data_IF_455100817861
#
_entry.id   IF_455100817861
#
_cell.length_a   1.000
_cell.length_b   1.000
_cell.length_c   1.000
_cell.angle_alpha   90.00
_cell.angle_beta   90.00
_cell.angle_gamma   90.00
#
_symmetry.space_group_name_H-M   'P 1'
#
loop_
_entity.id
_entity.type
_entity.pdbx_description
1 polymer ?
#
# COMPACT_ATOMS: atom_id res chain seq x y z
N UNK A 1 17.46 -29.75 -4.31
CA UNK A 1 18.13 -28.77 -5.02
C UNK A 1 17.09 -27.11 -4.97
N UNK A 2 17.85 -26.94 -4.57
CA UNK A 2 17.51 -25.21 -4.14
C UNK A 2 17.86 -24.41 -5.48
N UNK A 3 16.31 -24.27 -6.12
CA UNK A 3 16.27 -24.05 -7.27
C UNK A 3 16.54 -22.14 -7.54
N UNK A 4 17.04 -21.87 -6.49
CA UNK A 4 17.08 -20.45 -6.09
C UNK A 4 18.85 -19.44 -6.54
N UNK A 5 19.52 -20.76 -7.04
CA UNK A 5 20.79 -20.68 -7.66
C UNK A 5 20.92 -20.82 -8.49
N UNK A 6 21.50 -20.04 -9.58
CA UNK A 6 20.86 -20.40 -11.18
C UNK A 6 21.97 -20.28 -12.37
N UNK A 7 23.36 -19.59 -11.83
CA UNK A 7 24.34 -19.39 -12.42
C UNK A 7 25.38 -19.58 -11.50
N UNK A 8 25.66 -20.79 -11.54
CA UNK A 8 27.87 -21.12 -11.68
C UNK A 8 28.35 -20.55 -12.41
N UNK A 9 29.01 -19.76 -12.64
CA UNK A 9 29.93 -19.67 -13.78
C UNK A 9 31.84 -19.43 -13.07
N UNK A 10 32.57 -20.14 -13.82
CA UNK A 10 34.43 -20.06 -13.12
C UNK A 10 34.69 -19.37 -14.21
N UNK A 11 35.32 -17.80 -13.74
CA UNK A 11 35.80 -17.18 -14.45
C UNK A 11 37.08 -16.64 -13.93
N UNK A 12 38.42 -17.36 -14.27
CA UNK A 12 39.77 -17.15 -13.90
C UNK A 12 40.22 -17.40 -12.51
N UNK A 13 39.00 -18.61 -12.57
CA UNK A 13 39.51 -19.72 -10.63
C UNK A 13 38.25 -19.10 -10.13
N UNK A 14 37.59 -17.69 -9.94
CA UNK A 14 35.98 -17.55 -8.87
C UNK A 14 35.48 -18.16 -9.10
N UNK A 15 34.35 -18.57 -8.61
CA UNK A 15 32.82 -19.00 -8.75
C UNK A 15 31.87 -17.65 -8.23
N UNK A 16 31.48 -17.49 -9.10
CA UNK A 16 30.60 -16.48 -9.42
C UNK A 16 29.25 -17.27 -9.29
N UNK A 17 28.04 -16.65 -7.67
CA UNK A 17 27.33 -17.14 -7.84
C UNK A 17 25.66 -16.03 -7.41
N UNK A 18 25.33 -15.98 -8.34
CA UNK A 18 24.21 -14.87 -8.41
C UNK A 18 22.61 -15.40 -8.53
N UNK A 19 22.10 -15.00 -7.56
CA UNK A 19 20.93 -14.82 -6.99
C UNK A 19 19.57 -14.20 -8.17
N UNK A 20 19.11 -15.17 -8.61
CA UNK A 20 18.02 -14.38 -9.57
C UNK A 20 16.78 -13.92 -9.02
N UNK A 21 16.03 -13.06 -9.20
CA UNK A 21 15.00 -12.86 -8.65
C UNK A 21 13.57 -13.71 -8.85
N UNK A 22 12.66 -13.72 -8.29
CA UNK A 22 11.61 -15.18 -8.25
C UNK A 22 10.58 -15.29 -10.01
N UNK A 23 10.93 -16.46 -10.38
CA UNK A 23 10.35 -16.49 -11.80
C UNK A 23 8.89 -17.25 -11.30
N UNK A 24 7.60 -16.92 -12.22
CA UNK A 24 7.02 -17.16 -12.16
C UNK A 24 6.40 -19.17 -12.11
N UNK A 25 7.52 -19.02 -12.70
CA UNK A 25 7.74 -21.25 -12.50
C UNK A 25 8.39 -21.51 -10.93
N UNK A 26 8.36 -20.78 -10.66
CA UNK A 26 8.88 -21.06 -8.81
C UNK A 26 7.87 -20.85 -7.99
N UNK A 27 6.59 -20.58 -8.39
CA UNK A 27 5.32 -20.40 -8.20
C UNK A 27 4.08 -21.48 -8.01
N UNK A 28 3.37 -21.70 -7.26
CA UNK A 28 2.08 -22.27 -8.00
C UNK A 28 1.26 -21.77 -8.26
N UNK A 29 -0.14 -22.49 -9.42
CA UNK A 29 -0.64 -21.99 -9.78
C UNK A 29 -1.68 -20.41 -9.69
N UNK A 30 -1.68 -20.73 -8.37
CA UNK A 30 -2.65 -19.75 -7.79
C UNK A 30 -1.61 -18.26 -6.87
N UNK A 31 -0.09 -18.35 -7.54
CA UNK A 31 0.68 -17.46 -6.79
C UNK A 31 0.84 -17.68 -5.50
N UNK A 32 0.56 -18.34 -4.38
CA UNK A 32 0.29 -18.26 -3.09
C UNK A 32 1.28 -18.72 -2.50
N UNK A 33 2.01 -20.15 -3.09
CA UNK A 33 3.24 -20.48 -2.54
C UNK A 33 4.61 -20.56 -3.65
N UNK A 34 5.53 -20.96 -3.00
CA UNK A 34 6.57 -21.36 -4.07
C UNK A 34 6.20 -22.83 -4.64
N UNK A 35 7.30 -23.29 -5.52
CA UNK A 35 7.17 -24.56 -6.47
C UNK A 35 7.35 -25.55 -5.37
N UNK A 36 8.06 -25.19 -4.45
CA UNK A 36 7.95 -26.57 -3.13
C UNK A 36 6.84 -26.27 -2.46
N UNK A 37 5.89 -25.62 -2.59
CA UNK A 37 4.67 -25.70 -1.69
C UNK A 37 5.22 -24.59 -0.65
N UNK A 38 6.18 -24.20 -0.26
CA UNK A 38 6.43 -22.65 1.06
C UNK A 38 5.17 -21.76 0.81
N UNK A 39 4.31 -21.81 1.50
CA UNK A 39 4.20 -20.52 1.25
C UNK A 39 4.63 -19.01 1.14
N UNK A 40 3.69 -18.48 0.32
CA UNK A 40 4.41 -16.96 0.26
C UNK A 40 4.05 -16.07 1.42
N UNK A 41 5.06 -15.27 1.78
CA UNK A 41 4.64 -14.45 3.18
C UNK A 41 3.64 -13.35 2.44
N UNK A 42 2.67 -13.33 3.29
CA UNK A 42 1.51 -12.54 2.96
C UNK A 42 2.13 -10.93 3.37
N UNK A 43 1.77 -9.70 2.28
CA UNK A 43 2.20 -8.79 2.35
C UNK A 43 0.62 -7.83 1.61
N UNK A 44 1.08 -6.88 2.65
CA UNK A 44 0.33 -5.73 2.85
C UNK A 44 0.52 -3.91 2.44
N UNK A 45 0.13 -3.43 1.35
CA UNK A 45 0.52 -2.18 0.72
C UNK A 45 -0.75 -1.07 0.81
N UNK A 46 -0.42 0.41 1.19
CA UNK A 46 -1.26 1.09 0.83
C UNK A 46 -0.59 2.19 0.04
N UNK A 47 -1.25 2.40 -1.39
CA UNK A 47 -0.40 3.59 -2.35
C UNK A 47 -2.13 4.67 -2.06
N UNK A 48 -1.57 5.33 -1.89
CA UNK A 48 -2.01 7.24 -1.51
C UNK A 48 -2.08 7.97 -2.67
N UNK A 49 -2.50 8.60 -3.23
CA UNK A 49 -2.62 9.92 -3.57
C UNK A 49 -3.69 10.84 -3.23
N UNK A 50 -3.39 11.87 -2.86
CA UNK A 50 -4.58 13.22 -2.65
C UNK A 50 -4.94 13.38 -3.77
N UNK A 51 -5.43 15.09 -3.85
CA UNK A 51 -6.13 16.17 -4.79
C UNK A 51 -7.14 15.61 -5.33
N UNK A 52 -7.36 13.95 -5.28
CA UNK A 52 -9.11 13.17 -5.62
C UNK A 52 -8.60 13.02 -6.97
N UNK A 53 -9.55 12.55 -7.64
CA UNK A 53 -9.57 11.80 -9.42
C UNK A 53 -10.85 12.58 -9.62
N UNK A 54 -11.12 12.65 -10.79
CA UNK A 54 -11.79 12.96 -12.44
C UNK A 54 -12.66 12.03 -12.73
N UNK A 55 -13.95 11.89 -11.17
CA UNK A 55 -14.89 11.05 -11.80
C UNK A 55 -15.61 10.32 -13.28
N UNK A 56 -16.01 11.12 -13.91
CA UNK A 56 -15.92 10.59 -15.00
C UNK A 56 -14.81 9.99 -16.13
N UNK A 57 -14.08 10.12 -15.58
CA UNK A 57 -12.93 9.24 -16.47
C UNK A 57 -12.30 8.26 -15.09
N UNK A 58 -12.28 8.34 -14.42
CA UNK A 58 -11.93 7.04 -13.03
C UNK A 58 -13.19 6.19 -13.08
N UNK A 59 -14.21 6.70 -13.00
CA UNK A 59 -15.11 5.31 -12.42
C UNK A 59 -15.40 4.42 -13.51
N UNK A 60 -15.38 3.55 -13.02
CA UNK A 60 -15.74 2.18 -13.88
C UNK A 60 -16.80 1.82 -14.32
N UNK A 61 -17.33 0.75 -15.05
CA UNK A 61 -18.62 0.50 -15.68
C UNK A 61 -18.63 -0.83 -15.43
N UNK A 62 -19.84 -1.30 -15.44
CA UNK A 62 -20.52 -2.61 -15.01
C UNK A 62 -20.20 -3.25 -13.12
N UNK A 63 -20.58 -4.31 -13.07
CA UNK A 63 -20.09 -4.94 -11.45
C UNK A 63 -19.44 -6.08 -11.88
N UNK A 64 -18.72 -6.77 -10.74
CA UNK A 64 -17.79 -7.95 -10.53
C UNK A 64 -17.23 -8.46 -11.55
N UNK A 65 -16.65 -9.37 -12.17
CA UNK A 65 -16.11 -9.61 -12.92
C UNK A 65 -16.28 -8.90 -13.96
N UNK A 66 -17.25 -8.65 -14.44
CA UNK A 66 -17.18 -8.05 -16.00
C UNK A 66 -17.15 -6.60 -16.31
N UNK A 67 -16.56 -5.71 -14.60
CA UNK A 67 -16.16 -4.05 -14.81
C UNK A 67 -15.33 -4.02 -15.81
N UNK A 68 -15.77 -3.10 -16.82
CA UNK A 68 -14.71 -2.19 -17.36
C UNK A 68 -14.25 -0.82 -16.61
N UNK A 69 -12.69 -0.81 -16.77
CA UNK A 69 -11.52 0.36 -16.51
C UNK A 69 -12.29 1.74 -17.26
N UNK A 70 -12.32 2.66 -16.82
CA UNK A 70 -12.57 4.08 -17.81
C UNK A 70 -11.29 4.64 -18.18
N UNK A 71 -11.18 5.73 -18.54
CA UNK A 71 -9.93 6.32 -19.58
C UNK A 71 -8.58 6.35 -18.52
N UNK A 72 -9.00 6.77 -17.35
CA UNK A 72 -7.55 6.98 -16.42
C UNK A 72 -7.67 5.17 -15.55
N UNK A 73 -7.64 4.86 -15.88
CA UNK A 73 -8.10 3.40 -15.14
C UNK A 73 -6.86 2.31 -16.19
N UNK A 74 -7.36 2.65 -17.44
CA UNK A 74 -6.83 1.92 -18.64
C UNK A 74 -5.50 1.38 -18.43
N UNK A 75 -4.45 1.65 -17.72
CA UNK A 75 -3.03 1.04 -17.34
C UNK A 75 -3.74 -0.29 -16.56
N UNK A 76 -4.74 0.06 -15.81
CA UNK A 76 -4.75 -1.32 -14.50
C UNK A 76 -5.06 -2.08 -15.68
N UNK A 77 -5.75 -2.27 -16.71
CA UNK A 77 -6.62 -3.34 -17.90
C UNK A 77 -5.49 -4.62 -18.40
N UNK A 78 -4.28 -4.79 -17.51
CA UNK A 78 -3.24 -5.64 -18.17
C UNK A 78 -3.48 -6.21 -16.92
N UNK A 79 -3.80 -6.06 -15.59
CA UNK A 79 -3.79 -7.06 -14.08
C UNK A 79 -5.37 -6.86 -13.47
N UNK A 80 -5.74 -6.48 -14.59
CA UNK A 80 -7.58 -6.57 -14.36
C UNK A 80 -8.39 -7.04 -13.44
N UNK A 81 -8.07 -8.69 -13.51
CA UNK A 81 -8.40 -9.60 -13.21
C UNK A 81 -7.71 -10.05 -11.44
N UNK A 82 -6.92 -9.01 -10.93
CA UNK A 82 -6.84 -9.33 -9.95
C UNK A 82 -6.91 -7.60 -8.65
N UNK A 83 -7.34 -6.91 -9.94
CA UNK A 83 -8.55 -5.72 -9.39
C UNK A 83 -9.66 -5.47 -8.64
N UNK A 84 -10.24 -5.55 -7.95
CA UNK A 84 -11.72 -4.61 -7.46
C UNK A 84 -11.83 -3.32 -6.58
N UNK A 85 -12.85 -2.63 -7.57
CA UNK A 85 -12.63 -1.86 -7.75
C UNK A 85 -13.96 -0.93 -7.03
N UNK A 86 -13.62 -0.52 -5.57
CA UNK A 86 -14.94 -0.53 -4.76
C UNK A 86 -15.46 1.28 -4.99
N UNK A 87 -16.32 1.19 -5.14
CA UNK A 87 -16.85 2.72 -5.63
C UNK A 87 -18.02 3.10 -4.66
N UNK A 88 -18.55 4.22 -4.41
CA UNK A 88 -19.62 4.94 -3.48
C UNK A 88 -19.46 4.40 -1.84
N UNK A 89 -17.80 4.66 -1.98
CA UNK A 89 -17.38 4.78 -0.10
C UNK A 89 -17.50 6.48 0.02
N UNK A 90 -17.57 6.50 1.33
CA UNK A 90 -17.88 7.69 1.72
C UNK A 90 -16.74 7.91 3.33
N UNK A 91 -16.43 8.88 3.50
CA UNK A 91 -15.70 8.89 5.03
C UNK A 91 -16.87 9.54 5.38
N UNK A 92 -17.40 8.85 7.05
CA UNK A 92 -18.30 9.62 7.84
C UNK A 92 -17.40 9.95 9.37
N UNK A 93 -15.96 10.30 8.82
CA UNK A 93 -15.74 10.47 10.18
C UNK A 93 -15.19 12.17 9.66
N UNK A 94 -15.58 12.60 8.03
CA UNK A 94 -15.24 13.76 7.54
C UNK A 94 -15.95 15.16 8.72
N UNK A 95 -15.35 15.77 9.04
CA UNK A 95 -16.09 17.17 10.07
C UNK A 95 -15.15 18.39 9.16
N UNK A 96 -13.94 18.47 8.71
CA UNK A 96 -13.23 19.33 7.84
C UNK A 96 -12.53 18.66 7.11
N UNK A 97 -12.95 18.07 5.68
CA UNK A 97 -12.68 17.28 4.42
C UNK A 97 -11.11 17.63 4.40
N UNK A 98 -10.43 18.64 4.61
CA UNK A 98 -8.93 18.87 4.32
C UNK A 98 -7.98 18.36 5.18
N UNK A 99 -8.55 18.16 6.93
CA UNK A 99 -7.50 17.65 7.80
C UNK A 99 -7.91 16.04 8.16
N UNK A 100 -9.34 15.89 8.15
CA UNK A 100 -10.28 14.56 8.41
C UNK A 100 -10.00 13.51 7.07
N UNK A 101 -9.42 13.86 5.77
CA UNK A 101 -9.76 12.63 4.82
C UNK A 101 -8.58 11.50 4.96
N UNK A 102 -7.07 12.06 5.27
CA UNK A 102 -6.33 11.49 5.36
C UNK A 102 -6.42 10.23 6.40
N UNK A 103 -6.92 11.31 7.80
CA UNK A 103 -7.00 10.31 8.93
C UNK A 103 -8.17 9.62 8.60
N UNK A 104 -9.25 9.59 8.12
CA UNK A 104 -10.66 8.77 7.37
C UNK A 104 -10.66 7.85 7.21
N UNK A 105 -9.52 7.93 6.38
CA UNK A 105 -9.09 7.06 5.26
C UNK A 105 -8.42 5.79 5.94
N UNK A 106 -7.24 6.17 6.82
CA UNK A 106 -6.49 5.54 7.05
C UNK A 106 -6.40 4.72 8.26
N UNK A 107 -7.84 5.53 9.21
CA UNK A 107 -8.10 5.04 10.38
C UNK A 107 -9.25 4.96 10.93
N UNK A 108 -10.03 5.32 10.17
CA UNK A 108 -11.69 5.14 10.42
C UNK A 108 -11.93 6.04 10.89
N UNK A 109 -11.32 7.25 11.87
CA UNK A 109 -11.43 8.24 12.97
C UNK A 109 -11.18 9.42 12.59
N UNK A 110 -11.89 10.23 13.37
CA UNK A 110 -11.44 11.79 13.09
C UNK A 110 -10.25 12.20 14.00
N UNK A 111 -9.54 12.88 12.91
CA UNK A 111 -8.22 13.45 13.88
C UNK A 111 -8.14 14.15 15.39
N UNK A 112 -7.13 14.25 15.54
CA UNK A 112 -7.11 14.68 16.87
C UNK A 112 -6.57 16.36 16.43
N UNK A 113 -7.41 17.14 17.61
CA UNK A 113 -6.66 18.85 17.70
C UNK A 113 -5.76 18.62 18.89
N UNK A 114 -4.34 19.40 18.04
CA UNK A 114 -3.77 19.26 18.99
C UNK A 114 -3.37 20.83 19.59
N UNK A 115 -4.03 21.65 18.71
CA UNK A 115 -3.60 23.06 18.48
C UNK A 115 -3.75 23.72 17.95
N UNK A 116 -3.91 24.96 17.42
CA UNK A 116 -4.83 26.63 16.44
C UNK A 116 -3.48 27.15 15.73
N UNK A 117 -3.25 27.47 14.87
CA UNK A 117 -2.65 28.60 14.33
C UNK A 117 -3.16 29.92 13.86
N UNK A 118 -2.58 31.02 13.53
CA UNK A 118 -3.34 32.17 13.34
C UNK A 118 -4.26 31.45 12.24
N UNK A 119 -4.10 30.60 11.20
CA UNK A 119 -4.82 31.12 10.19
C UNK A 119 -5.90 29.42 9.95
N UNK A 120 -5.05 28.32 11.30
CA UNK A 120 -5.92 27.42 11.18
C UNK A 120 -5.56 26.46 12.03
N UNK A 121 -6.31 24.84 12.36
CA UNK A 121 -6.36 24.23 13.29
C UNK A 121 -5.08 23.10 13.50
N UNK A 122 -4.43 22.53 13.91
CA UNK A 122 -2.91 21.57 13.60
C UNK A 122 -3.95 20.63 14.21
N UNK A 123 -3.43 19.10 13.62
CA UNK A 123 -4.31 18.34 14.12
C UNK A 123 -3.37 17.10 14.22
N UNK A 124 -3.74 15.91 14.76
CA UNK A 124 -2.81 14.72 14.43
C UNK A 124 -3.63 13.32 14.26
N UNK A 125 -2.87 12.14 14.36
CA UNK A 125 -3.93 11.42 14.10
C UNK A 125 -4.08 10.49 15.87
N UNK A 126 -5.74 10.41 15.48
CA UNK A 126 -6.21 10.00 16.63
C UNK A 126 -6.68 8.81 17.09
N UNK A 127 -5.51 7.85 16.33
CA UNK A 127 -5.75 6.14 16.00
C UNK A 127 -4.50 5.65 15.01
N UNK A 128 -4.23 4.70 15.53
CA UNK A 128 -3.46 3.86 14.70
C UNK A 128 -4.26 3.52 13.13
N UNK A 129 -3.06 3.30 12.31
CA UNK A 129 -3.78 3.54 11.01
C UNK A 129 -3.70 2.35 10.25
N UNK A 130 -4.75 1.71 9.87
CA UNK A 130 -5.17 0.02 9.23
C UNK A 130 -3.21 -0.98 8.74
N UNK A 131 -2.24 0.12 7.97
CA UNK A 131 -1.55 -0.72 8.11
C UNK A 131 -0.31 -0.98 8.76
N UNK A 132 -0.51 0.27 10.20
CA UNK A 132 0.04 -0.87 11.37
C UNK A 132 -0.52 -1.18 11.89
N UNK A 133 -1.57 -1.20 12.26
CA UNK A 133 -2.41 -2.59 12.64
C UNK A 133 -2.67 -3.82 11.91
N UNK A 134 -2.18 -3.77 10.59
CA UNK A 134 -1.64 -5.24 9.96
C UNK A 134 -0.34 -5.32 10.11
N UNK A 135 0.64 -4.44 10.48
CA UNK A 135 1.91 -4.76 10.63
C UNK A 135 2.04 -5.87 12.63
N UNK A 136 1.24 -5.16 13.08
CA UNK A 136 1.13 -5.38 14.07
C UNK A 136 0.67 -6.97 14.08
N UNK A 137 -0.29 -7.26 12.92
CA UNK A 137 -1.13 -8.65 13.23
C UNK A 137 -0.09 -9.37 12.54
N UNK A 138 0.89 -9.06 11.64
CA UNK A 138 1.17 -9.75 11.65
C UNK A 138 2.68 -10.42 11.93
N UNK A 139 3.32 -9.49 13.14
CA UNK A 139 3.90 -9.48 14.07
C UNK A 139 3.57 -10.44 15.05
N UNK A 140 2.70 -10.60 15.18
CA UNK A 140 1.59 -11.44 16.25
C UNK A 140 1.51 -12.53 15.56
N UNK A 141 1.53 -12.95 14.37
CA UNK A 141 1.65 -14.23 13.87
C UNK A 141 3.09 -14.94 13.44
N UNK A 142 3.75 -13.74 13.88
CA UNK A 142 5.34 -14.77 13.96
C UNK A 142 5.81 -14.45 12.85
N UNK A 143 5.42 -13.19 11.80
CA UNK A 143 5.95 -12.57 10.29
C UNK A 143 7.27 -12.02 10.97
N UNK A 144 8.47 -12.23 10.54
CA UNK A 144 9.73 -11.86 10.77
C UNK A 144 10.29 -11.33 9.52
N UNK A 145 10.45 -9.60 9.84
CA UNK A 145 11.01 -9.03 8.83
C UNK A 145 11.90 -8.29 9.30
N UNK A 146 12.98 -7.60 8.14
CA UNK A 146 13.92 -6.02 8.81
C UNK A 146 13.10 -5.69 9.47
N UNK A 147 12.34 -5.15 9.01
CA UNK A 147 11.86 -3.52 9.10
C UNK A 147 10.07 -4.10 9.37
N UNK A 148 9.49 -3.72 10.27
CA UNK A 148 8.32 -4.00 10.75
C UNK A 148 7.55 -3.21 9.68
N UNK A 149 7.25 -1.93 9.26
CA UNK A 149 6.67 -1.53 7.95
C UNK A 149 7.96 -0.95 7.31
N UNK A 150 7.46 -0.02 5.92
CA UNK A 150 8.18 0.86 4.86
C UNK A 150 7.10 1.79 4.40
N UNK A 151 7.75 3.36 5.27
CA UNK A 151 7.10 3.89 4.59
C UNK A 151 7.68 5.03 3.66
N UNK A 152 7.08 5.49 2.54
CA UNK A 152 7.64 5.97 1.09
C UNK A 152 6.98 6.87 1.13
N UNK A 153 7.71 8.18 0.88
CA UNK A 153 6.79 9.21 -0.27
C UNK A 153 7.98 9.51 -1.37
N UNK A 154 7.11 10.64 -2.13
CA UNK A 154 7.54 11.12 -3.19
C UNK A 154 7.95 12.57 -3.31
N UNK A 155 7.81 13.14 -2.09
CA UNK A 155 7.85 14.35 -1.62
C UNK A 155 8.62 14.48 -1.17
N UNK A 156 9.64 15.46 -0.27
CA UNK A 156 10.22 16.47 0.58
C UNK A 156 9.48 16.37 1.75
N UNK A 157 9.47 16.26 2.91
CA UNK A 157 8.91 16.77 3.76
C UNK A 157 9.10 18.29 4.21
N UNK A 158 8.18 18.59 4.11
CA UNK A 158 7.90 20.06 4.48
C UNK A 158 6.83 20.25 5.56
N UNK A 159 7.68 20.67 6.76
CA UNK A 159 6.82 20.96 8.18
C UNK A 159 5.54 21.74 8.02
N UNK A 160 4.73 21.68 7.85
CA UNK A 160 3.38 22.38 8.09
C UNK A 160 2.79 22.70 9.62
N UNK A 161 2.43 23.74 9.46
CA UNK A 161 2.04 24.40 10.89
C UNK A 161 0.27 23.78 10.97
N UNK A 162 0.07 22.77 10.41
CA UNK A 162 -1.27 22.03 10.37
C UNK A 162 -1.28 20.95 10.69
N UNK A 163 -0.25 20.23 11.13
CA UNK A 163 0.25 18.99 12.21
C UNK A 163 0.70 17.74 11.06
N UNK A 164 0.82 16.73 11.66
CA UNK A 164 0.93 15.32 11.00
C UNK A 164 0.36 15.24 10.48
N UNK A 165 -1.03 15.35 10.35
CA UNK A 165 -2.14 14.28 9.47
C UNK A 165 -1.73 14.76 7.65
N UNK A 166 -1.04 16.29 7.36
CA UNK A 166 -0.41 16.25 5.97
C UNK A 166 1.16 15.90 5.53
N UNK A 167 2.05 15.37 7.26
CA UNK A 167 3.12 15.10 6.59
C UNK A 167 3.01 13.53 6.51
N UNK A 168 1.68 12.45 7.29
CA UNK A 168 2.47 11.16 7.25
C UNK A 168 0.72 10.21 6.85
N UNK A 169 0.62 9.65 6.47
CA UNK A 169 -0.22 8.61 6.07
C UNK A 169 -0.49 7.60 7.13
N UNK A 170 0.74 7.17 7.92
CA UNK A 170 0.85 5.72 8.06
C UNK A 170 1.13 6.25 10.00
N UNK A 171 0.61 5.95 10.76
CA UNK A 171 0.79 6.76 12.46
C UNK A 171 0.16 5.21 13.48
#
# INVERSE_FOLDING_TARGET
MKRRTFLRGALGGAVASIALPPLEAMFNTNGTAHADGTPIPTRMGVWFWGNGIRRSQWMPSGEGFGWQPASEMAPLQRVRDYVSPVTGLEIKTASHPHHSGMTGIMTGARYAQVGTTRDTIVTTFARQSVDQVAADMFAAQGVRTPYRSLEVGIADFRGTDEGTTFQHLSH
#
